data_IF_112287742379
#
_entry.id   IF_112287742379
#
_cell.length_a   1.000
_cell.length_b   1.000
_cell.length_c   1.000
_cell.angle_alpha   90.00
_cell.angle_beta   90.00
_cell.angle_gamma   90.00
#
_symmetry.space_group_name_H-M   'P 1'
#
loop_
_entity.id
_entity.type
_entity.pdbx_description
1 polymer ?
#
# COMPACT_ATOMS: atom_id res chain seq x y z
N UNK A 1 26.33 -19.94 23.57
CA UNK A 1 26.93 -19.32 21.87
C UNK A 1 27.48 -18.23 22.62
N UNK A 2 29.02 -18.34 22.06
CA UNK A 2 29.89 -17.07 22.22
C UNK A 2 29.84 -16.09 21.97
N UNK A 3 29.32 -14.90 22.38
CA UNK A 3 29.62 -13.63 22.08
C UNK A 3 30.91 -12.88 21.18
N UNK A 4 30.68 -13.07 20.20
CA UNK A 4 31.64 -12.35 18.83
C UNK A 4 31.82 -10.97 19.83
N UNK A 5 34.12 -11.06 19.79
CA UNK A 5 34.59 -9.62 20.70
C UNK A 5 34.21 -8.53 19.47
N UNK A 6 33.80 -7.35 20.20
CA UNK A 6 33.84 -6.39 19.77
C UNK A 6 35.28 -5.50 18.81
N UNK A 7 35.42 -4.77 18.19
CA UNK A 7 36.69 -4.36 17.49
C UNK A 7 36.90 -2.84 17.87
N UNK A 8 37.95 -2.99 18.57
CA UNK A 8 38.11 -1.60 19.27
C UNK A 8 38.72 -0.74 18.44
N UNK A 9 39.21 -0.57 16.88
CA UNK A 9 39.10 0.06 15.97
C UNK A 9 38.00 0.74 15.10
N UNK A 10 36.57 0.26 15.80
CA UNK A 10 35.27 1.05 15.65
C UNK A 10 34.22 0.81 16.79
N UNK A 11 34.87 0.82 17.95
CA UNK A 11 34.44 1.08 19.45
C UNK A 11 33.27 2.54 19.64
N UNK A 12 34.02 3.51 18.65
CA UNK A 12 33.42 4.68 18.52
C UNK A 12 32.53 4.83 17.32
N UNK A 13 32.43 4.08 16.65
CA UNK A 13 31.10 4.21 15.66
C UNK A 13 30.13 3.87 16.23
N UNK A 14 29.04 4.95 16.55
CA UNK A 14 27.38 4.04 16.97
C UNK A 14 27.41 3.32 15.61
N UNK A 15 26.57 2.16 15.84
CA UNK A 15 25.64 1.46 14.95
C UNK A 15 24.52 2.64 14.35
N UNK A 16 24.21 2.74 13.31
CA UNK A 16 23.42 3.39 12.60
C UNK A 16 22.20 2.40 11.89
N UNK A 17 22.11 1.10 12.99
CA UNK A 17 21.46 0.24 12.28
C UNK A 17 19.84 0.54 13.94
N UNK A 18 18.88 0.43 12.26
CA UNK A 18 17.62 0.81 12.73
C UNK A 18 17.51 -0.12 13.75
N UNK A 19 16.99 0.12 15.38
CA UNK A 19 17.08 -0.96 15.98
C UNK A 19 15.91 -1.88 15.83
N UNK A 20 15.70 -2.35 14.52
CA UNK A 20 14.38 -2.92 13.94
C UNK A 20 13.20 -2.19 14.80
N UNK A 21 12.82 -0.78 14.88
CA UNK A 21 11.90 -0.25 15.60
C UNK A 21 11.13 0.07 14.77
N UNK A 22 11.83 0.90 13.52
CA UNK A 22 10.72 1.31 12.75
C UNK A 22 9.82 0.03 12.14
N UNK A 23 10.77 -1.25 11.74
CA UNK A 23 10.14 -2.26 11.35
C UNK A 23 9.51 -2.67 12.72
N UNK A 24 9.59 -3.50 13.66
CA UNK A 24 8.85 -3.71 14.57
C UNK A 24 7.22 -2.81 15.00
N UNK A 25 8.02 -1.52 14.46
CA UNK A 25 6.37 -0.86 14.74
C UNK A 25 5.47 -0.66 13.46
N UNK A 26 6.32 -1.03 12.16
CA UNK A 26 5.36 -1.09 11.14
C UNK A 26 5.09 -2.28 11.08
N UNK A 27 5.69 -3.22 11.45
CA UNK A 27 4.86 -4.84 11.86
C UNK A 27 3.82 -5.17 12.33
N UNK A 28 3.82 -4.05 13.44
CA UNK A 28 2.73 -3.92 14.71
C UNK A 28 1.82 -3.06 14.44
N UNK A 29 1.80 -2.21 13.59
CA UNK A 29 0.59 -1.37 12.84
C UNK A 29 -0.03 -2.22 11.74
N UNK A 30 0.91 -3.54 10.99
CA UNK A 30 0.02 -4.47 10.48
C UNK A 30 -0.75 -5.23 11.08
N UNK A 31 -0.13 -5.63 12.09
CA UNK A 31 -1.21 -6.55 13.19
C UNK A 31 -2.15 -5.90 13.43
N UNK A 32 -2.26 -5.05 13.93
CA UNK A 32 -3.24 -3.79 14.61
C UNK A 32 -4.39 -3.47 13.72
N UNK A 33 -4.07 -3.25 12.28
CA UNK A 33 -4.74 -3.16 11.06
C UNK A 33 -5.53 -4.12 10.75
N UNK A 34 -4.63 -5.92 10.63
CA UNK A 34 -5.51 -6.95 10.75
C UNK A 34 -6.48 -7.36 11.62
N UNK A 35 -5.89 -7.71 13.34
CA UNK A 35 -6.29 -7.58 14.30
C UNK A 35 -8.37 -6.91 14.44
N UNK A 36 -8.01 -5.19 14.37
CA UNK A 36 -8.72 -4.32 14.54
C UNK A 36 -10.18 -4.20 13.11
N UNK A 37 -9.25 -4.80 11.85
CA UNK A 37 -10.43 -5.63 10.84
C UNK A 37 -11.41 -6.25 11.08
N UNK A 38 -12.72 -5.84 11.33
CA UNK A 38 -13.87 -6.68 12.22
C UNK A 38 -14.58 -7.46 11.40
N UNK A 39 -14.11 -7.04 9.84
CA UNK A 39 -15.16 -7.82 8.63
C UNK A 39 -13.99 -8.92 7.87
N UNK A 40 -14.55 -9.98 7.72
CA UNK A 40 -13.76 -10.91 6.90
C UNK A 40 -13.96 -10.08 5.15
N UNK A 41 -12.48 -10.79 4.39
CA UNK A 41 -12.60 -10.53 3.30
C UNK A 41 -14.10 -10.72 2.11
N UNK A 42 -14.26 -9.67 1.31
CA UNK A 42 -15.05 -9.45 0.55
C UNK A 42 -16.27 -9.34 1.42
N UNK A 43 -16.67 -9.34 2.74
CA UNK A 43 -17.61 -9.09 3.50
C UNK A 43 -18.40 -7.38 3.86
N UNK A 44 -17.28 -6.65 3.11
CA UNK A 44 -18.08 -5.20 3.19
C UNK A 44 -18.54 -4.70 2.41
N UNK A 45 -18.52 -5.80 0.95
CA UNK A 45 -19.32 -5.70 -0.30
C UNK A 45 -20.68 -6.30 0.03
N UNK A 46 -20.43 -7.40 0.81
CA UNK A 46 -21.49 -8.48 0.76
C UNK A 46 -22.71 -7.49 1.54
N UNK A 47 -21.80 -7.04 2.36
CA UNK A 47 -23.26 -6.17 3.35
C UNK A 47 -23.88 -5.20 2.63
N UNK A 48 -22.83 -4.49 1.83
CA UNK A 48 -23.25 -2.97 1.23
C UNK A 48 -24.49 -3.35 0.20
N UNK A 49 -25.62 -2.45 0.56
CA UNK A 49 -26.05 -2.19 -0.67
C UNK A 49 -26.18 -1.77 -1.93
N UNK A 50 -26.43 -2.28 -3.06
CA UNK A 50 -25.70 -1.82 -4.57
C UNK A 50 -26.28 -0.61 -4.71
N UNK A 51 -27.33 0.19 -4.16
CA UNK A 51 -27.75 1.22 -4.05
C UNK A 51 -27.15 2.63 -3.00
N UNK A 52 -26.18 1.72 -2.31
CA UNK A 52 -25.57 2.90 -1.51
C UNK A 52 -24.43 3.02 -2.12
N UNK A 53 -24.07 1.55 -2.82
CA UNK A 53 -22.83 1.77 -3.40
C UNK A 53 -22.44 2.55 -4.40
N UNK A 54 -23.58 2.87 -5.77
CA UNK A 54 -23.76 4.12 -6.77
C UNK A 54 -23.95 5.33 -5.98
N UNK A 55 -24.73 5.54 -4.89
CA UNK A 55 -24.43 6.76 -3.95
C UNK A 55 -23.53 7.59 -4.10
N UNK A 56 -22.14 6.28 -3.31
CA UNK A 56 -20.98 6.46 -2.74
C UNK A 56 -20.31 6.89 -3.97
N UNK A 57 -20.13 6.11 -5.52
CA UNK A 57 -19.41 6.82 -6.49
C UNK A 57 -19.99 7.95 -6.66
N UNK A 58 -20.92 8.11 -6.87
CA UNK A 58 -21.39 9.67 -7.90
C UNK A 58 -21.01 10.80 -6.47
N UNK A 59 -21.20 10.68 -5.72
CA UNK A 59 -20.57 11.32 -4.44
C UNK A 59 -19.28 11.98 -4.63
N UNK A 60 -18.39 10.68 -4.69
CA UNK A 60 -16.77 10.93 -4.84
C UNK A 60 -16.65 11.37 -6.00
N UNK A 61 -17.28 10.90 -7.13
CA UNK A 61 -16.25 11.66 -8.66
C UNK A 61 -17.45 13.32 -8.26
N UNK A 62 -18.47 13.98 -7.73
CA UNK A 62 -18.72 15.07 -7.75
C UNK A 62 -18.20 15.64 -6.69
N UNK A 63 -17.09 15.01 -5.69
CA UNK A 63 -16.11 15.95 -4.33
C UNK A 63 -15.13 15.70 -5.48
N UNK A 64 -14.49 15.22 -6.11
CA UNK A 64 -13.32 15.18 -7.42
C UNK A 64 -13.64 16.04 -8.36
N UNK A 65 -14.89 16.29 -8.98
CA UNK A 65 -14.94 17.52 -9.61
C UNK A 65 -14.91 18.64 -9.14
N UNK A 66 -15.52 18.94 -8.01
CA UNK A 66 -15.48 20.40 -7.39
C UNK A 66 -13.98 20.53 -6.56
N UNK A 67 -12.82 19.45 -6.06
CA UNK A 67 -11.48 19.99 -5.86
C UNK A 67 -10.53 20.03 -6.91
N UNK A 68 -11.22 19.32 -7.93
CA UNK A 68 -10.42 19.93 -9.73
C UNK A 68 -10.72 21.44 -9.94
N UNK A 69 -11.80 21.59 -9.94
CA UNK A 69 -12.22 23.66 -9.85
C UNK A 69 -11.73 24.15 -8.95
N UNK A 70 -11.24 23.41 -7.92
CA UNK A 70 -10.90 24.38 -6.64
C UNK A 70 -9.58 24.42 -6.74
N UNK A 71 -9.15 23.50 -7.16
CA UNK A 71 -6.97 23.19 -7.82
C UNK A 71 -6.72 23.71 -8.89
N UNK A 72 -7.50 24.23 -9.89
CA UNK A 72 -7.52 25.09 -10.68
C UNK A 72 -7.52 26.11 -11.37
N UNK A 73 -7.80 26.97 -9.76
CA UNK A 73 -7.58 28.13 -9.74
C UNK A 73 -6.35 28.65 -9.42
N UNK A 74 -5.82 27.75 -9.31
CA UNK A 74 -4.41 27.73 -9.41
C UNK A 74 -3.21 27.13 -10.49
N UNK A 75 -2.99 27.58 -11.54
CA UNK A 75 -2.20 27.19 -13.04
C UNK A 75 -2.85 26.32 -13.95
N UNK A 76 -3.00 27.12 -15.07
CA UNK A 76 -4.00 26.80 -16.02
C UNK A 76 -3.18 25.45 -16.90
N UNK A 77 -3.89 25.17 -18.08
CA UNK A 77 -3.50 23.89 -19.20
C UNK A 77 -3.74 22.83 -19.47
N UNK A 78 -5.15 22.02 -19.50
CA UNK A 78 -5.14 21.36 -20.39
C UNK A 78 -4.73 19.49 -20.18
N UNK A 79 -5.64 18.71 -19.87
CA UNK A 79 -5.40 17.41 -20.14
C UNK A 79 -7.03 16.81 -20.62
N UNK A 80 -7.21 16.65 -21.53
CA UNK A 80 -8.51 16.13 -22.60
C UNK A 80 -8.26 14.48 -21.87
N UNK A 81 -9.44 14.19 -21.95
CA UNK A 81 -9.99 13.11 -21.79
C UNK A 81 -9.51 11.96 -22.95
N UNK A 82 -9.23 10.90 -23.04
CA UNK A 82 -8.16 9.92 -23.91
C UNK A 82 -9.60 9.01 -23.23
N UNK A 83 -10.48 8.76 -24.37
CA UNK A 83 -11.41 7.46 -23.90
C UNK A 83 -11.03 6.27 -24.58
N UNK A 84 -10.95 4.86 -24.87
CA UNK A 84 -10.68 4.09 -25.06
C UNK A 84 -10.54 2.89 -24.48
N UNK A 85 -11.88 2.70 -24.73
CA UNK A 85 -12.56 1.00 -24.09
C UNK A 85 -11.71 -0.02 -25.28
N UNK A 86 -10.85 -0.73 -24.78
CA UNK A 86 -10.14 -2.08 -25.43
C UNK A 86 -10.14 -3.04 -23.80
N UNK A 87 -11.41 -3.71 -24.80
CA UNK A 87 -11.36 -4.97 -23.85
C UNK A 87 -10.78 -5.96 -24.39
N UNK A 88 -10.01 -6.92 -23.79
CA UNK A 88 -9.75 -8.30 -24.20
C UNK A 88 -9.23 -9.24 -23.05
N UNK A 89 -10.02 -9.79 -22.64
CA UNK A 89 -10.22 -10.61 -21.44
C UNK A 89 -9.19 -12.24 -21.95
N UNK A 90 -7.94 -12.50 -21.61
CA UNK A 90 -7.66 -13.96 -21.29
C UNK A 90 -7.70 -14.12 -19.44
N UNK A 91 -7.59 -15.36 -19.26
CA UNK A 91 -6.85 -15.84 -17.93
C UNK A 91 -5.53 -16.42 -17.78
N UNK A 92 -4.77 -16.12 -17.12
CA UNK A 92 -3.76 -16.86 -16.76
C UNK A 92 -3.31 -16.64 -15.31
N UNK A 93 -3.72 -17.92 -15.06
CA UNK A 93 -3.72 -18.55 -13.99
C UNK A 93 -2.15 -19.46 -13.44
N UNK A 94 -1.34 -19.59 -12.21
CA UNK A 94 -0.09 -19.81 -12.14
C UNK A 94 0.82 -19.12 -12.30
N UNK A 95 1.99 -18.92 -12.28
CA UNK A 95 2.51 -19.49 -10.74
C UNK A 95 3.97 -19.04 -9.98
N UNK A 96 3.55 -18.71 -8.92
CA UNK A 96 4.72 -18.62 -7.49
C UNK A 96 4.93 -19.94 -7.48
N UNK A 97 6.31 -20.29 -7.13
CA UNK A 97 7.19 -20.40 -6.11
C UNK A 97 8.62 -20.11 -6.40
N UNK A 98 8.95 -18.95 -5.68
CA UNK A 98 10.13 -19.51 -4.58
C UNK A 98 11.46 -20.33 -5.18
N UNK A 99 12.90 -19.66 -4.25
CA UNK A 99 13.91 -20.57 -4.04
C UNK A 99 14.86 -19.44 -4.79
N UNK A 100 15.79 -19.23 -3.59
CA UNK A 100 16.83 -19.12 -3.46
C UNK A 100 18.20 -18.14 -4.07
N UNK A 101 18.75 -17.69 -3.48
CA UNK A 101 20.27 -17.56 -2.54
C UNK A 101 20.24 -16.43 -2.60
N UNK A 102 20.46 -16.52 -0.77
CA UNK A 102 21.21 -15.80 -0.14
C UNK A 102 23.03 -15.91 -0.68
N UNK A 103 24.14 -15.30 -0.58
CA UNK A 103 25.10 -15.53 0.08
C UNK A 103 26.19 -14.14 0.21
N UNK A 104 26.77 -14.23 0.96
CA UNK A 104 27.40 -12.58 1.74
C UNK A 104 28.82 -12.79 0.64
N UNK A 105 29.54 -11.85 0.84
CA UNK A 105 31.20 -11.85 0.53
C UNK A 105 31.48 -10.78 1.95
#
# INVERSE_FOLDING_TARGET
RKKTPKNAKYDHIKTRLDTGCSLTKYMARLEEIRTNYRYRNDEIFKRLKVTTFAQLILQVASVSDMNQLNEGEEDGESHALHDGVSVESDADLDSLPDLTNGSPV
#
